data_IF_764154853019
#
_entry.id   IF_764154853019
#
_cell.length_a   1.000
_cell.length_b   1.000
_cell.length_c   1.000
_cell.angle_alpha   90.00
_cell.angle_beta   90.00
_cell.angle_gamma   90.00
#
_symmetry.space_group_name_H-M   'P 1'
#
loop_
_entity.id
_entity.type
_entity.pdbx_description
1 polymer ?
#
# COMPACT_ATOMS: atom_id res chain seq x y z
N UNK A 1 0.07 9.61 0.05
CA UNK A 1 -0.76 10.72 0.17
C UNK A 1 -0.59 11.93 -0.30
N UNK A 2 -1.54 12.84 -1.42
CA UNK A 2 -1.58 13.71 -1.57
C UNK A 2 -2.06 15.03 -1.37
N UNK A 3 -3.18 14.91 -0.27
CA UNK A 3 -3.57 15.82 0.36
C UNK A 3 -3.91 15.77 2.11
N UNK A 4 -3.78 16.34 3.37
CA UNK A 4 -4.29 16.05 4.45
C UNK A 4 -5.87 15.29 4.69
N UNK A 5 -6.32 14.27 4.98
CA UNK A 5 -7.39 13.96 5.07
C UNK A 5 -8.21 14.83 6.33
N UNK A 6 -7.53 15.53 6.96
CA UNK A 6 -8.33 16.70 7.93
C UNK A 6 -9.27 17.70 7.36
N UNK A 7 -8.13 18.93 6.45
CA UNK A 7 -7.78 19.94 6.45
C UNK A 7 -8.05 20.10 4.56
N UNK A 8 -7.66 19.20 4.02
CA UNK A 8 -7.69 19.22 2.74
C UNK A 8 -6.39 19.93 2.03
N UNK A 9 -5.45 20.64 3.03
CA UNK A 9 -4.38 21.26 2.38
C UNK A 9 -3.67 20.08 1.92
N UNK A 10 -2.62 20.83 0.43
CA UNK A 10 -1.84 19.53 -0.15
C UNK A 10 -0.72 19.25 0.64
N UNK A 11 -0.75 17.96 0.77
CA UNK A 11 0.37 17.39 1.16
C UNK A 11 2.11 17.69 1.11
N UNK A 12 2.84 18.24 2.06
CA UNK A 12 3.91 18.49 1.75
C UNK A 12 5.48 17.96 1.83
N UNK A 13 4.76 16.29 2.28
CA UNK A 13 5.99 15.16 2.86
C UNK A 13 6.37 15.25 4.48
N UNK A 14 5.49 16.20 5.02
CA UNK A 14 6.13 16.32 6.21
C UNK A 14 4.94 15.24 7.35
N UNK A 15 5.21 15.24 8.44
CA UNK A 15 4.55 14.32 9.28
C UNK A 15 3.54 14.80 10.14
N UNK A 16 3.96 16.23 10.38
CA UNK A 16 2.50 17.15 11.11
C UNK A 16 2.39 18.12 10.03
N UNK A 17 0.95 18.48 9.74
CA UNK A 17 0.04 18.83 8.39
C UNK A 17 0.60 20.65 8.47
N UNK A 18 1.29 21.11 8.22
CA UNK A 18 1.69 22.72 7.56
C UNK A 18 0.42 23.36 8.19
N UNK A 19 -0.90 22.79 7.75
CA UNK A 19 -2.33 23.68 8.03
C UNK A 19 -2.46 23.68 8.80
N UNK A 20 -3.24 22.79 9.67
CA UNK A 20 -3.92 21.98 10.60
C UNK A 20 -3.55 21.37 11.92
N UNK A 21 -1.79 20.93 11.51
CA UNK A 21 -1.26 20.76 12.86
C UNK A 21 -1.26 19.26 13.39
N UNK A 22 -2.40 18.36 12.36
CA UNK A 22 -2.56 16.79 12.41
C UNK A 22 -1.13 16.32 12.22
N UNK A 23 -1.10 15.53 13.26
CA UNK A 23 -0.12 14.61 13.06
C UNK A 23 -0.60 13.42 12.03
N UNK A 24 0.03 13.23 10.86
CA UNK A 24 0.12 12.04 9.92
C UNK A 24 1.13 11.21 9.97
N UNK A 25 2.11 10.68 11.31
CA UNK A 25 2.94 10.07 11.36
C UNK A 25 2.33 8.61 11.02
N UNK A 26 1.54 7.97 11.39
CA UNK A 26 0.27 6.89 11.95
C UNK A 26 -0.10 6.64 9.87
N UNK A 27 -0.59 7.63 9.69
CA UNK A 27 -1.20 7.59 8.19
C UNK A 27 0.04 7.22 7.31
N UNK A 28 0.80 7.97 7.39
CA UNK A 28 2.11 7.81 6.17
C UNK A 28 2.72 6.64 6.58
N UNK A 29 3.24 6.13 8.38
CA UNK A 29 3.68 4.47 8.43
C UNK A 29 2.76 3.15 7.63
N UNK A 30 1.32 3.43 7.79
CA UNK A 30 0.54 2.76 7.36
C UNK A 30 0.86 2.34 5.53
N UNK A 31 0.52 3.67 5.00
CA UNK A 31 1.07 3.61 3.60
C UNK A 31 2.11 2.88 3.29
N UNK A 32 3.34 3.49 3.62
CA UNK A 32 4.66 2.91 3.73
C UNK A 32 5.07 1.65 3.45
N UNK A 33 4.03 0.87 4.47
CA UNK A 33 4.38 -0.69 5.19
C UNK A 33 3.58 -1.31 4.15
N UNK A 34 2.49 -0.81 3.77
CA UNK A 34 1.76 -1.45 2.52
C UNK A 34 2.50 -1.29 0.74
N UNK A 35 3.23 -0.67 1.01
CA UNK A 35 4.09 -0.28 -0.09
C UNK A 35 5.05 -1.15 0.03
N UNK A 36 5.81 -1.32 1.06
CA UNK A 36 6.77 -2.41 1.35
C UNK A 36 6.44 -3.98 0.96
N UNK A 37 5.06 -4.53 1.75
CA UNK A 37 4.78 -5.03 1.54
C UNK A 37 4.37 -5.62 -0.15
N UNK A 38 3.76 -4.89 -0.55
CA UNK A 38 3.92 -4.67 -2.21
C UNK A 38 4.40 -5.20 -3.12
N UNK A 39 6.00 -4.88 -2.56
CA UNK A 39 7.29 -4.88 -3.31
C UNK A 39 7.72 -6.25 -2.94
N UNK A 40 7.20 -6.55 -2.04
CA UNK A 40 7.61 -7.83 -1.59
C UNK A 40 6.99 -9.23 -2.69
N UNK A 41 5.34 -8.71 -2.54
CA UNK A 41 4.35 -9.30 -3.27
C UNK A 41 5.11 -9.40 -4.90
N UNK A 42 6.07 -8.85 -5.28
CA UNK A 42 6.15 -8.19 -6.77
C UNK A 42 7.28 -9.45 -6.37
N UNK A 43 8.45 -9.23 -5.32
CA UNK A 43 9.60 -10.07 -5.78
C UNK A 43 9.31 -11.39 -5.82
N UNK A 44 8.34 -11.60 -5.28
CA UNK A 44 8.15 -13.48 -4.95
C UNK A 44 7.24 -13.77 -6.12
N UNK A 45 6.21 -12.89 -7.28
CA UNK A 45 5.56 -13.30 -8.10
C UNK A 45 6.81 -13.35 -9.23
N UNK A 46 7.74 -12.44 -9.46
CA UNK A 46 8.92 -12.92 -10.42
C UNK A 46 9.89 -13.75 -10.32
N UNK A 47 10.26 -14.48 -9.12
CA UNK A 47 10.50 -15.57 -8.43
C UNK A 47 9.76 -16.69 -8.57
N UNK A 48 8.66 -16.59 -9.17
CA UNK A 48 7.14 -17.53 -9.26
C UNK A 48 6.56 -18.41 -8.00
N UNK A 49 6.82 -17.54 -7.05
CA UNK A 49 6.40 -18.08 -5.61
C UNK A 49 5.10 -17.51 -5.34
N UNK A 50 4.41 -17.95 -6.10
CA UNK A 50 2.75 -17.73 -6.68
C UNK A 50 2.15 -17.51 -4.71
N UNK A 51 2.16 -18.68 -4.35
CA UNK A 51 1.47 -18.65 -2.53
C UNK A 51 1.84 -17.21 -1.67
N UNK A 52 3.56 -17.12 -1.64
CA UNK A 52 3.82 -15.97 -0.63
C UNK A 52 3.24 -14.68 -1.38
N UNK A 53 3.83 -14.95 -2.86
CA UNK A 53 3.14 -13.50 -3.28
C UNK A 53 1.50 -12.94 -3.37
N UNK A 54 0.57 -14.19 -3.16
CA UNK A 54 -0.60 -13.52 -2.93
C UNK A 54 -0.76 -13.49 -1.61
N UNK A 55 -0.18 -14.11 -0.07
CA UNK A 55 0.16 -13.64 0.94
C UNK A 55 0.36 -12.37 1.27
N UNK A 56 1.76 -11.84 0.34
CA UNK A 56 2.20 -10.44 0.93
C UNK A 56 1.10 -8.96 -0.10
N UNK A 57 0.76 -9.80 -1.08
CA UNK A 57 0.11 -9.35 -1.99
C UNK A 57 -2.05 -8.52 -1.02
N UNK A 58 -2.15 -9.55 -0.31
CA UNK A 58 -3.36 -9.61 0.61
C UNK A 58 -3.22 -8.92 1.68
N UNK A 59 -1.72 -9.04 2.61
CA UNK A 59 -1.63 -7.96 3.39
C UNK A 59 -1.34 -6.72 3.06
N UNK A 60 -1.00 -6.23 2.03
CA UNK A 60 -0.99 -5.00 1.05
C UNK A 60 -2.29 -4.15 1.26
N UNK A 61 -3.40 -5.27 0.47
CA UNK A 61 -4.27 -4.49 0.61
C UNK A 61 -5.29 -4.33 2.00
N UNK A 62 -4.98 -5.04 2.84
CA UNK A 62 -5.88 -5.24 4.37
C UNK A 62 -4.82 -3.71 5.01
N UNK A 63 -3.96 -3.84 4.66
CA UNK A 63 -3.28 -2.81 5.03
C UNK A 63 -3.66 -1.04 4.55
N UNK A 64 -3.46 -0.86 3.18
CA UNK A 64 -4.20 -0.05 2.31
C UNK A 64 -4.48 -0.17 1.29
N UNK A 65 -6.13 -0.31 1.46
CA UNK A 65 -6.39 -0.79 0.10
C UNK A 65 -6.05 0.16 -1.31
N UNK A 66 -5.41 0.43 -1.61
CA UNK A 66 -5.31 1.28 -3.31
C UNK A 66 -5.50 0.30 -4.37
N UNK A 67 -6.04 0.64 -5.80
CA UNK A 67 -6.31 0.52 -7.14
C UNK A 67 -5.54 -0.57 -7.21
N UNK A 68 -3.97 0.04 -7.05
CA UNK A 68 -2.93 -1.16 -7.22
C UNK A 68 -3.01 -1.96 -6.24
N UNK A 69 -2.83 -1.99 -5.06
CA UNK A 69 -3.23 -3.31 -4.16
C UNK A 69 -4.60 -3.92 -4.76
N UNK A 70 -5.25 -3.73 -4.68
CA UNK A 70 -6.56 -4.34 -5.26
C UNK A 70 -6.16 -5.23 -6.71
N UNK A 71 -5.48 -4.70 -7.82
CA UNK A 71 -5.66 -5.17 -9.01
C UNK A 71 -4.06 -6.47 -9.12
N UNK A 72 -2.52 -5.69 -8.16
CA UNK A 72 -1.97 -6.63 -7.55
C UNK A 72 -2.65 -7.97 -7.42
N UNK A 73 -3.36 -8.51 -6.08
CA UNK A 73 -4.09 -9.80 -5.34
C UNK A 73 -4.60 -10.53 -6.58
N UNK A 74 -5.85 -9.71 -7.61
CA UNK A 74 -6.40 -10.47 -8.17
C UNK A 74 -5.70 -10.71 -9.21
N UNK A 75 -4.87 -10.18 -10.04
CA UNK A 75 -3.57 -10.79 -10.93
C UNK A 75 -2.77 -11.78 -10.64
N UNK A 76 -2.41 -12.00 -9.22
CA UNK A 76 -1.53 -13.11 -8.45
C UNK A 76 -2.67 -14.57 -8.53
N UNK A 77 -3.82 -13.83 -8.00
CA UNK A 77 -5.28 -15.26 -7.49
C UNK A 77 -4.98 -15.40 -9.37
N UNK A 78 -5.25 -15.19 -10.58
CA UNK A 78 -5.45 -15.58 -11.53
C UNK A 78 -4.11 -16.12 -12.44
N UNK A 79 -3.22 -16.24 -11.48
CA UNK A 79 -2.15 -17.11 -11.89
C UNK A 79 -2.04 -18.04 -11.52
N UNK A 80 -2.83 -18.45 -10.19
CA UNK A 80 -2.41 -19.51 -9.40
C UNK A 80 -3.67 -20.87 -9.98
N UNK A 81 -4.89 -19.93 -10.44
CA UNK A 81 -5.77 -20.86 -10.84
C UNK A 81 -6.03 -21.39 -12.89
N UNK A 82 -4.23 -21.07 -12.81
CA UNK A 82 -3.42 -21.80 -14.18
C UNK A 82 -3.00 -23.19 -13.78
#
# INVERSE_FOLDING_TARGET
>A
MTRCPLCRAKYRGEDICHRCQTDLSILLTVEADAAKLATIAVQHLAAGNLNQAKYYAGKAKKQHATKFHIILEDFIVSQLAR
#
